data_IF_006727222909
#
_entry.id   IF_006727222909
#
_cell.length_a   1.000
_cell.length_b   1.000
_cell.length_c   1.000
_cell.angle_alpha   90.00
_cell.angle_beta   90.00
_cell.angle_gamma   90.00
#
_symmetry.space_group_name_H-M   'P 1'
#
loop_
_entity.id
_entity.type
_entity.pdbx_description
1 polymer ?
#
# COMPACT_ATOMS: atom_id res chain seq x y z
N UNK A 1 7.42 -1.40 17.14
CA UNK A 1 6.27 -1.77 16.04
C UNK A 1 6.98 -1.05 14.65
N UNK A 2 7.26 0.33 14.76
CA UNK A 2 7.36 1.23 13.49
C UNK A 2 8.96 1.39 13.44
N UNK A 3 9.71 0.35 12.95
CA UNK A 3 11.42 0.50 12.82
C UNK A 3 11.12 -0.77 11.12
N UNK A 4 11.94 0.12 10.34
CA UNK A 4 12.26 -0.60 9.39
C UNK A 4 10.29 -0.22 7.98
N UNK A 5 10.01 0.92 8.52
CA UNK A 5 8.59 1.04 7.65
C UNK A 5 9.14 1.69 6.01
N UNK A 6 9.65 2.25 5.94
CA UNK A 6 10.61 2.54 4.32
C UNK A 6 11.49 0.94 3.77
N UNK A 7 11.77 0.27 4.74
CA UNK A 7 12.30 -0.45 4.19
C UNK A 7 11.43 -1.70 3.40
N UNK A 8 11.05 -2.25 2.57
CA UNK A 8 10.41 -2.59 2.03
C UNK A 8 10.21 -4.19 1.73
N UNK A 9 12.33 -4.61 1.76
CA UNK A 9 12.27 -5.89 1.75
C UNK A 9 12.47 -6.50 3.10
N UNK A 10 12.28 -5.76 3.86
CA UNK A 10 12.68 -6.37 5.27
C UNK A 10 11.22 -7.21 5.61
N UNK A 11 11.63 -8.42 6.37
CA UNK A 11 10.51 -9.52 6.54
C UNK A 11 9.91 -8.72 8.37
N UNK A 12 8.86 -8.29 8.14
CA UNK A 12 7.89 -7.96 9.24
C UNK A 12 7.46 -8.58 10.15
N UNK A 13 7.33 -8.98 11.38
CA UNK A 13 7.00 -9.53 12.17
C UNK A 13 5.36 -9.02 12.66
N UNK A 14 4.36 -9.90 13.12
CA UNK A 14 2.98 -9.17 12.81
C UNK A 14 2.60 -8.17 13.59
N UNK A 15 3.30 -7.93 14.74
CA UNK A 15 3.34 -6.88 15.53
C UNK A 15 4.29 -5.33 13.97
N UNK A 16 5.10 -5.84 14.01
CA UNK A 16 5.64 -4.78 12.90
C UNK A 16 4.47 -4.46 11.94
N UNK A 17 4.29 -5.64 10.93
CA UNK A 17 3.36 -5.23 9.95
C UNK A 17 2.22 -4.52 10.30
N UNK A 18 1.18 -4.91 11.65
CA UNK A 18 0.24 -3.65 12.14
C UNK A 18 0.70 -2.47 12.22
N UNK A 19 2.02 -2.36 12.60
CA UNK A 19 2.41 -1.22 12.67
C UNK A 19 2.97 -0.21 11.25
N UNK A 20 3.18 -1.11 10.17
CA UNK A 20 3.55 -0.59 8.71
C UNK A 20 1.91 -0.13 8.31
N UNK A 21 0.86 -1.37 8.79
CA UNK A 21 -0.12 -0.67 8.06
C UNK A 21 -0.87 0.39 8.47
N UNK A 22 -0.70 0.59 9.57
CA UNK A 22 -1.47 2.12 10.38
C UNK A 22 -0.04 3.35 10.07
N UNK A 23 0.79 3.24 9.89
CA UNK A 23 1.37 4.75 9.61
C UNK A 23 1.08 4.41 7.89
N UNK A 24 0.94 3.31 7.29
CA UNK A 24 1.25 4.11 6.23
C UNK A 24 -0.87 4.15 5.56
N UNK A 25 -1.63 3.52 6.13
CA UNK A 25 -3.01 4.24 6.43
C UNK A 25 -3.11 5.62 7.02
N UNK A 26 -2.41 6.35 7.47
CA UNK A 26 -2.05 7.47 7.97
C UNK A 26 -1.62 8.47 7.00
N UNK A 27 -0.40 8.08 6.47
CA UNK A 27 -0.11 8.66 5.40
C UNK A 27 -1.16 8.75 4.05
N UNK A 28 -1.79 7.73 3.56
CA UNK A 28 -2.61 7.54 2.53
C UNK A 28 -3.97 8.76 2.90
N UNK A 29 -4.18 8.54 3.94
CA UNK A 29 -5.41 9.49 4.72
C UNK A 29 -5.17 10.54 5.06
N UNK A 30 -3.45 11.36 4.89
CA UNK A 30 -3.21 12.46 5.12
C UNK A 30 -2.78 13.25 3.43
N UNK A 31 -2.58 12.26 2.54
CA UNK A 31 -1.91 12.48 0.73
C UNK A 31 -3.70 12.54 0.54
N UNK A 32 -4.43 11.95 0.82
CA UNK A 32 -5.83 11.81 0.34
C UNK A 32 -6.58 13.41 0.92
N UNK A 33 -6.53 13.58 2.11
CA UNK A 33 -7.30 14.73 2.55
C UNK A 33 -6.48 15.89 1.76
N UNK A 34 -5.34 16.05 1.88
CA UNK A 34 -4.45 17.44 1.17
C UNK A 34 -4.90 17.39 -0.12
N UNK A 35 -4.84 16.30 -0.89
CA UNK A 35 -5.51 16.62 -2.41
C UNK A 35 -7.09 16.77 -2.56
N UNK A 36 -7.81 15.74 -1.53
CA UNK A 36 -9.16 16.34 -1.18
C UNK A 36 -9.44 17.95 -1.11
N UNK A 37 -8.69 18.63 -0.22
CA UNK A 37 -8.67 19.68 -0.29
C UNK A 37 -7.89 20.60 -0.44
N UNK A 38 -6.91 20.75 -1.98
CA UNK A 38 -6.03 20.84 -2.92
C UNK A 38 -7.72 21.34 -4.01
N UNK A 39 -8.71 19.77 -4.12
CA UNK A 39 -9.79 20.01 -4.86
C UNK A 39 -11.12 20.63 -5.29
N UNK A 40 -11.12 20.78 -3.74
CA UNK A 40 -12.27 21.52 -3.15
C UNK A 40 -11.61 22.73 -3.25
N UNK A 41 -10.55 23.37 -2.94
CA UNK A 41 -10.80 24.59 -3.17
C UNK A 41 -10.66 25.30 -4.46
N UNK A 42 -9.91 24.52 -5.51
CA UNK A 42 -10.73 24.51 -6.71
C UNK A 42 -11.83 24.33 -7.66
N UNK A 43 -12.57 23.34 -7.03
CA UNK A 43 -14.10 23.42 -7.68
C UNK A 43 -14.76 24.08 -6.41
N UNK A 44 -14.27 25.05 -5.84
CA UNK A 44 -15.62 25.54 -4.31
C UNK A 44 -16.27 24.38 -3.94
N UNK A 45 -16.02 23.36 -3.53
CA UNK A 45 -17.05 22.75 -3.25
C UNK A 45 -18.15 22.12 -3.27
N UNK A 46 -18.25 22.75 -4.23
CA UNK A 46 -19.59 22.10 -4.88
C UNK A 46 -19.74 20.92 -5.31
N UNK A 47 -18.68 20.31 -6.09
CA UNK A 47 -18.72 19.07 -7.09
C UNK A 47 -18.12 17.94 -6.16
N UNK A 48 -18.81 17.27 -5.05
CA UNK A 48 -18.56 16.49 -4.08
C UNK A 48 -18.16 15.27 -4.64
N UNK A 49 -18.94 14.39 -6.51
CA UNK A 49 -18.65 13.07 -7.16
C UNK A 49 -16.96 13.69 -7.16
N UNK A 50 -16.69 14.98 -7.61
CA UNK A 50 -15.26 14.71 -8.55
C UNK A 50 -14.19 14.50 -7.24
N UNK A 51 -14.82 15.38 -5.69
CA UNK A 51 -13.94 15.15 -4.75
C UNK A 51 -13.87 13.82 -4.07
N UNK A 52 -14.82 13.03 -3.85
CA UNK A 52 -14.90 12.07 -4.06
C UNK A 52 -14.06 10.73 -5.38
N UNK A 53 -13.93 11.29 -6.20
CA UNK A 53 -13.40 10.09 -7.16
C UNK A 53 -11.89 10.44 -7.31
N UNK A 54 -11.53 11.91 -6.68
CA UNK A 54 -10.09 12.39 -6.35
C UNK A 54 -9.37 11.76 -5.32
N UNK A 55 -10.41 11.44 -4.65
CA UNK A 55 -9.80 10.75 -2.97
C UNK A 55 -9.83 9.30 -3.30
N UNK A 56 -10.79 8.56 -4.09
CA UNK A 56 -10.71 7.05 -4.08
C UNK A 56 -9.64 6.64 -5.18
N UNK A 57 -8.80 7.37 -6.04
CA UNK A 57 -8.50 7.53 -7.69
C UNK A 57 -7.10 7.26 -6.64
N UNK A 58 -6.46 8.69 -5.51
CA UNK A 58 -5.41 8.58 -4.81
C UNK A 58 -5.52 7.38 -3.76
N UNK A 59 -6.42 7.02 -3.26
CA UNK A 59 -6.73 5.65 -2.56
C UNK A 59 -5.78 4.45 -3.18
N UNK A 60 -6.79 4.42 -4.54
CA UNK A 60 -6.16 3.38 -5.45
C UNK A 60 -4.89 3.18 -5.39
N UNK A 61 -4.41 4.35 -6.00
CA UNK A 61 -3.02 4.77 -6.96
C UNK A 61 -1.78 4.08 -5.71
N UNK A 62 -1.95 4.79 -4.25
CA UNK A 62 -0.70 4.77 -3.39
C UNK A 62 -1.17 3.41 -3.07
N UNK A 63 -1.98 2.46 -2.63
CA UNK A 63 -2.30 1.18 -2.58
C UNK A 63 -1.74 0.14 -3.07
N UNK A 64 -1.87 0.41 -4.54
CA UNK A 64 -1.25 -0.47 -5.97
C UNK A 64 -0.02 0.40 -5.96
N UNK A 65 0.76 1.51 -5.72
CA UNK A 65 1.99 1.60 -5.39
C UNK A 65 3.08 1.06 -4.52
N UNK A 66 2.10 0.95 -3.61
CA UNK A 66 2.61 0.24 -2.07
C UNK A 66 3.25 -1.33 -2.40
N UNK A 67 1.86 -1.75 -3.08
CA UNK A 67 1.67 -3.45 -2.92
C UNK A 67 2.92 -3.83 -4.19
N UNK A 68 3.29 -2.73 -5.53
CA UNK A 68 4.18 -2.78 -6.18
C UNK A 68 5.48 -3.04 -5.68
N UNK A 69 5.76 -1.80 -3.95
CA UNK A 69 7.30 -1.71 -3.72
C UNK A 69 7.35 -2.68 -3.31
N UNK A 70 6.15 -3.20 -2.43
CA UNK A 70 6.53 -4.52 -1.46
C UNK A 70 7.38 -5.35 -2.42
N UNK A 71 6.25 -6.12 -3.21
CA UNK A 71 6.57 -7.18 -4.20
C UNK A 71 8.20 -7.19 -4.80
N UNK A 72 8.61 -5.82 -5.53
CA UNK A 72 9.48 -5.40 -6.08
C UNK A 72 10.64 -5.61 -5.27
N UNK A 73 10.47 -4.75 -4.14
CA UNK A 73 11.72 -4.80 -2.87
C UNK A 73 12.01 -6.65 -2.60
N UNK A 74 11.02 -7.36 -2.41
CA UNK A 74 11.00 -8.71 -2.32
C UNK A 74 11.54 -9.51 -3.01
N UNK A 75 11.69 -9.27 -4.46
CA UNK A 75 11.66 -10.31 -5.66
C UNK A 75 10.49 -11.25 -5.88
N UNK A 76 9.52 -10.87 -5.52
CA UNK A 76 8.51 -11.85 -5.36
C UNK A 76 7.39 -12.19 -6.87
N UNK A 77 8.13 -11.73 -7.86
CA UNK A 77 7.48 -11.38 -9.19
C UNK A 77 7.27 -13.06 -9.49
N UNK A 78 7.83 -13.71 -9.17
CA UNK A 78 7.69 -15.78 -10.24
C UNK A 78 6.41 -16.45 -9.30
N UNK A 79 6.13 -15.19 -7.99
CA UNK A 79 4.68 -15.96 -7.14
C UNK A 79 3.05 -15.36 -7.61
N UNK A 80 2.75 -16.53 -8.35
CA UNK A 80 1.77 -16.61 -9.18
C UNK A 80 0.33 -15.34 -7.63
N UNK A 81 0.70 -16.09 -6.27
CA UNK A 81 -0.08 -15.70 -5.30
C UNK A 81 0.51 -13.73 -4.50
N UNK A 82 1.52 -13.44 -5.18
CA UNK A 82 1.82 -12.35 -4.45
C UNK A 82 1.41 -10.90 -5.77
N UNK A 83 1.24 -11.51 -6.99
CA UNK A 83 0.58 -10.52 -8.42
C UNK A 83 -1.03 -10.87 -7.97
N UNK A 84 -1.48 -12.27 -7.72
CA UNK A 84 -3.18 -11.83 -7.17
C UNK A 84 -3.42 -11.11 -5.94
N UNK A 85 -2.82 -11.11 -4.90
CA UNK A 85 -2.62 -10.00 -3.56
C UNK A 85 -2.75 -8.61 -4.10
N UNK A 86 -1.62 -8.11 -5.30
CA UNK A 86 -1.59 -6.81 -5.67
C UNK A 86 -2.58 -6.12 -6.32
N UNK A 87 -3.57 -7.74 -7.23
CA UNK A 87 -4.59 -7.27 -7.80
C UNK A 87 -5.84 -7.45 -6.80
N UNK A 88 -5.91 -7.76 -5.35
CA UNK A 88 -7.01 -8.12 -4.24
C UNK A 88 -6.45 -6.71 -3.75
N UNK A 89 -5.56 -6.27 -3.60
CA UNK A 89 -5.23 -4.66 -2.92
C UNK A 89 -5.98 -3.90 -3.42
N UNK A 90 -5.44 -3.52 -5.48
CA UNK A 90 -6.04 -2.85 -5.64
C UNK A 90 -8.08 -2.74 -6.13
N UNK A 91 -8.21 -4.44 -6.10
CA UNK A 91 -9.90 -4.40 -6.28
C UNK A 91 -10.47 -3.98 -4.54
N UNK A 92 -9.72 -4.35 -3.78
CA UNK A 92 -10.22 -4.43 -2.43
C UNK A 92 -10.45 -2.25 -1.74
N UNK A 93 -8.87 -1.73 -2.43
CA UNK A 93 -8.90 -0.56 -2.44
C UNK A 93 -10.25 0.26 -3.16
N UNK A 94 -10.70 -0.11 -4.40
CA UNK A 94 -11.52 0.39 -4.88
C UNK A 94 -12.89 0.06 -4.22
N UNK A 95 -13.18 -0.66 -3.55
CA UNK A 95 -14.74 -0.79 -2.66
C UNK A 95 -14.33 -0.17 -1.43
N UNK A 96 -13.35 -0.02 -0.59
CA UNK A 96 -13.58 -0.04 0.94
C UNK A 96 -12.47 1.70 1.20
N UNK A 97 -11.59 1.66 0.20
CA UNK A 97 -10.63 2.34 0.18
C UNK A 97 -9.31 1.62 0.57
N UNK A 98 -8.49 2.97 1.05
CA UNK A 98 -6.98 2.62 2.26
C UNK A 98 -7.36 1.34 3.21
N UNK A 99 -8.01 1.29 3.82
CA UNK A 99 -8.59 0.24 4.80
C UNK A 99 -8.49 -0.90 4.25
N UNK A 100 -9.18 -1.42 3.12
CA UNK A 100 -9.18 -2.56 2.83
C UNK A 100 -8.16 -3.01 2.09
N UNK A 101 -7.85 -1.55 1.21
CA UNK A 101 -6.68 -2.08 -0.13
C UNK A 101 -5.13 -2.31 0.62
N UNK A 102 -4.51 -1.93 2.10
CA UNK A 102 -3.44 -1.59 2.65
C UNK A 102 -3.80 -3.42 3.42
N UNK A 103 -4.57 -3.99 3.33
CA UNK A 103 -4.80 -5.41 4.61
C UNK A 103 -3.82 -6.21 3.27
N UNK A 104 -4.07 -6.83 2.21
CA UNK A 104 -3.19 -7.21 1.50
C UNK A 104 -1.47 -6.70 1.27
N UNK A 105 -1.49 -5.70 1.42
CA UNK A 105 -0.26 -5.09 1.09
C UNK A 105 0.73 -5.03 2.77
N UNK A 106 0.11 -5.34 3.89
CA UNK A 106 0.31 -5.26 4.70
C UNK A 106 0.82 -6.79 4.94
N UNK A 107 -0.19 -7.55 4.82
CA UNK A 107 0.11 -9.21 5.24
C UNK A 107 1.46 -9.89 3.76
N UNK A 108 1.76 -9.36 2.36
CA UNK A 108 2.76 -9.50 1.65
C UNK A 108 4.13 -8.80 2.41
N UNK A 109 4.06 -7.84 3.41
CA UNK A 109 5.04 -7.50 4.24
C UNK A 109 5.43 -8.56 5.21
N UNK A 110 4.86 -9.48 5.28
CA UNK A 110 5.03 -10.50 6.74
C UNK A 110 5.84 -12.02 5.55
N UNK A 111 5.42 -11.98 4.13
CA UNK A 111 6.09 -12.49 3.63
C UNK A 111 7.36 -12.74 3.62
N UNK A 112 7.90 -13.97 3.27
CA UNK A 112 9.57 -13.95 2.94
C UNK A 112 9.86 -13.43 1.96
N UNK A 113 11.19 -13.10 2.34
CA UNK A 113 11.85 -12.42 0.55
C UNK A 113 12.60 -13.42 -0.29
N UNK A 114 12.14 -13.60 -1.30
CA UNK A 114 12.93 -14.51 -2.51
C UNK A 114 14.64 -14.00 -2.79
N UNK A 115 14.69 -12.70 -2.78
CA UNK A 115 15.60 -11.93 -2.87
C UNK A 115 16.75 -12.03 -1.44
N UNK A 116 16.49 -12.40 -0.31
CA UNK A 116 17.21 -12.47 0.85
C UNK A 116 17.39 -14.37 1.16
N UNK A 117 17.04 -14.86 0.20
CA UNK A 117 17.06 -16.40 0.01
C UNK A 117 18.55 -16.64 -0.98
N UNK A 118 18.27 -15.69 -2.26
CA UNK A 118 19.60 -15.88 -3.36
C UNK A 118 20.48 -15.32 -3.03
N UNK A 119 20.89 -14.54 -1.94
CA UNK A 119 22.10 -13.58 -1.32
C UNK A 119 22.73 -14.73 -0.37
N UNK A 120 21.66 -15.68 0.11
CA UNK A 120 22.62 -16.68 1.14
C UNK A 120 23.20 -18.13 0.34
N UNK A 121 22.41 -18.00 -0.79
CA UNK A 121 23.17 -19.10 -1.68
C UNK A 121 24.60 -18.70 -2.54
N UNK A 122 24.95 -17.28 -2.78
CA UNK A 122 26.05 -17.30 -2.80
C UNK A 122 27.31 -16.72 -1.94
N UNK A 123 26.92 -16.77 -0.92
CA UNK A 123 28.45 -17.10 -0.06
C UNK A 123 28.27 -18.67 0.43
#
# INVERSE_FOLDING_TARGET
MFSQLTNFGYERTGKQALGFYLAYLLLVLLVGGIAGGIAGVITGGEDHEFLMRVGGGIAILVCLLLAVLVVSAKGLWSSFLAILLVLAAGGLAAVLGALLGLIPVAYLSTVKSKNAEANIQTL
#
